data_IF_948712923005
#
_entry.id   IF_948712923005
#
_cell.length_a   1.000
_cell.length_b   1.000
_cell.length_c   1.000
_cell.angle_alpha   90.00
_cell.angle_beta   90.00
_cell.angle_gamma   90.00
#
_symmetry.space_group_name_H-M   'P 1'
#
loop_
_entity.id
_entity.type
_entity.pdbx_description
1 polymer ?
#
# COMPACT_ATOMS: atom_id res chain seq x y z
N UNK A 1 13.34 14.41 17.29
CA UNK A 1 13.14 15.28 16.33
C UNK A 1 11.76 15.56 16.79
N UNK A 2 11.26 17.41 16.52
CA UNK A 2 9.83 17.32 16.33
C UNK A 2 8.85 17.17 15.19
N UNK A 3 7.90 16.46 15.09
CA UNK A 3 6.52 16.39 14.89
C UNK A 3 5.52 17.36 15.22
N UNK A 4 4.59 17.73 13.57
CA UNK A 4 4.11 18.38 13.83
C UNK A 4 2.83 18.16 12.59
N UNK A 5 1.22 18.12 13.43
CA UNK A 5 0.27 17.56 12.08
C UNK A 5 -0.02 18.91 11.55
N UNK A 6 -1.18 18.72 10.34
CA UNK A 6 -1.26 19.68 9.39
C UNK A 6 -1.56 21.00 10.19
N UNK A 7 -2.63 21.37 11.08
CA UNK A 7 -2.89 22.56 11.39
C UNK A 7 -1.82 23.40 12.28
N UNK A 8 -1.15 22.14 13.26
CA UNK A 8 -0.23 23.56 13.70
C UNK A 8 1.52 24.06 12.37
N UNK A 9 1.28 23.19 11.42
CA UNK A 9 2.47 23.46 10.11
C UNK A 9 1.91 24.35 9.51
N UNK A 10 0.59 24.71 9.39
CA UNK A 10 0.16 26.04 8.88
C UNK A 10 0.12 27.13 9.44
N UNK A 11 -0.04 27.07 11.27
CA UNK A 11 -0.13 28.15 12.08
C UNK A 11 1.56 28.96 12.00
N UNK A 12 2.55 27.91 12.01
CA UNK A 12 3.98 27.75 12.06
C UNK A 12 4.87 28.51 10.47
N UNK A 13 4.16 28.51 9.86
CA UNK A 13 4.47 28.87 8.26
C UNK A 13 5.29 27.61 7.52
N UNK A 14 4.95 26.70 8.28
CA UNK A 14 6.29 25.30 7.56
C UNK A 14 5.36 24.98 6.51
N UNK A 15 3.87 25.17 6.16
CA UNK A 15 3.47 25.03 4.78
C UNK A 15 2.83 26.03 4.28
N UNK A 16 2.13 25.45 3.10
CA UNK A 16 1.37 26.91 2.38
C UNK A 16 -0.33 26.54 2.90
N UNK A 17 -0.37 25.77 2.86
CA UNK A 17 -1.80 25.33 3.03
C UNK A 17 -2.06 23.84 3.08
N UNK A 18 -3.43 23.59 2.66
CA UNK A 18 -4.20 22.29 2.70
C UNK A 18 -4.51 22.24 1.52
N UNK A 19 -4.47 20.67 0.85
CA UNK A 19 -5.08 20.07 -0.53
C UNK A 19 -5.29 18.79 -0.24
N UNK A 20 -5.45 18.25 -1.46
CA UNK A 20 -5.09 16.90 -1.97
C UNK A 20 -4.51 16.33 -3.31
N UNK A 21 -3.82 16.06 -3.73
CA UNK A 21 -3.03 15.62 -4.96
C UNK A 21 -4.04 16.41 -6.44
N UNK A 22 -5.57 15.81 -6.28
CA UNK A 22 -6.13 16.37 -7.14
C UNK A 22 -6.16 18.18 -7.57
N UNK A 23 -6.94 18.39 -6.39
CA UNK A 23 -6.37 20.27 -6.13
C UNK A 23 -5.70 20.82 -6.50
N UNK A 24 -4.10 20.62 -5.78
CA UNK A 24 -2.76 20.79 -6.21
C UNK A 24 -2.79 20.92 -8.09
N UNK A 25 -3.09 19.72 -7.83
CA UNK A 25 -2.20 19.47 -9.84
C UNK A 25 -3.66 20.13 -10.80
N UNK A 26 -5.13 20.50 -10.18
CA UNK A 26 -5.75 20.96 -11.25
C UNK A 26 -5.49 22.76 -10.77
N UNK A 27 -5.51 23.37 -9.52
CA UNK A 27 -6.19 24.51 -9.12
C UNK A 27 -4.98 24.97 -9.37
N UNK A 28 -3.43 24.54 -9.18
CA UNK A 28 -2.06 25.43 -8.74
C UNK A 28 -1.52 25.33 -10.08
N UNK A 29 -1.04 23.84 -9.76
CA UNK A 29 -0.22 23.52 -11.05
C UNK A 29 -0.56 23.64 -12.56
N UNK A 30 -2.04 23.81 -12.85
CA UNK A 30 -2.27 23.44 -13.78
C UNK A 30 -2.34 22.12 -15.12
N UNK A 31 -2.17 21.36 -14.20
CA UNK A 31 -1.55 19.68 -14.74
C UNK A 31 -2.67 18.75 -14.23
N UNK A 32 -3.84 18.74 -15.01
CA UNK A 32 -5.13 17.79 -14.46
C UNK A 32 -4.32 15.90 -14.50
N UNK A 33 -3.43 15.74 -15.41
CA UNK A 33 -2.93 14.60 -15.72
C UNK A 33 -2.16 13.87 -14.48
N UNK A 34 -2.11 13.30 -13.80
CA UNK A 34 -1.09 13.01 -12.58
C UNK A 34 -0.96 11.46 -12.83
N UNK A 35 0.36 11.08 -13.10
CA UNK A 35 0.63 9.83 -12.68
C UNK A 35 1.02 9.17 -11.43
N UNK A 36 0.41 7.66 -10.97
CA UNK A 36 0.56 7.74 -9.85
C UNK A 36 1.72 6.61 -10.15
N UNK A 37 3.23 6.52 -9.10
CA UNK A 37 4.35 5.77 -9.33
C UNK A 37 4.06 4.21 -8.55
N UNK A 38 2.98 4.46 -7.63
CA UNK A 38 2.78 3.73 -6.55
C UNK A 38 2.73 1.73 -6.87
N UNK A 39 3.63 1.69 -6.32
CA UNK A 39 3.87 -0.52 -6.89
C UNK A 39 2.69 -0.72 -5.92
N UNK A 40 1.54 -1.41 -7.02
CA UNK A 40 0.51 -1.84 -6.68
C UNK A 40 0.23 -3.10 -6.95
N UNK A 41 0.07 -4.31 -5.72
CA UNK A 41 0.47 -5.50 -6.66
C UNK A 41 -1.13 -5.91 -7.38
N UNK A 42 -0.11 -6.81 -8.75
CA UNK A 42 -1.45 -7.08 -9.69
C UNK A 42 -2.36 -8.04 -8.93
N UNK A 43 -3.52 -7.86 -9.45
CA UNK A 43 -4.62 -8.81 -8.90
C UNK A 43 -3.99 -10.80 -9.33
N UNK A 44 -3.02 -10.91 -10.39
CA UNK A 44 -2.41 -11.86 -10.29
C UNK A 44 -1.67 -11.99 -9.60
N UNK A 45 -1.01 -12.07 -9.00
CA UNK A 45 0.13 -11.67 -7.88
C UNK A 45 -0.79 -12.35 -6.52
N UNK A 46 -1.73 -11.76 -6.21
CA UNK A 46 -2.54 -11.39 -4.99
C UNK A 46 -3.22 -12.98 -5.43
N UNK A 47 -3.62 -13.75 -6.35
CA UNK A 47 -4.30 -14.51 -6.60
C UNK A 47 -2.81 -15.35 -6.64
N UNK A 48 -1.83 -15.43 -6.88
CA UNK A 48 -0.66 -16.68 -6.97
C UNK A 48 0.05 -16.46 -5.50
N UNK A 49 -0.16 -15.64 -4.71
CA UNK A 49 0.46 -15.95 -3.40
C UNK A 49 -0.74 -16.56 -2.23
N UNK A 50 -1.91 -16.53 -2.97
CA UNK A 50 -2.98 -16.96 -2.03
C UNK A 50 -3.04 -18.52 -2.44
N UNK A 51 -2.93 -18.73 -3.79
CA UNK A 51 -3.26 -20.02 -4.23
C UNK A 51 -1.87 -21.19 -3.78
N UNK A 52 -0.63 -20.65 -3.86
CA UNK A 52 0.75 -20.94 -3.41
C UNK A 52 0.79 -21.24 -1.97
N UNK A 53 0.62 -20.51 -0.86
CA UNK A 53 0.10 -20.20 0.82
C UNK A 53 -0.59 -21.37 1.06
N UNK A 54 -1.80 -21.43 0.35
CA UNK A 54 -2.84 -22.85 0.44
C UNK A 54 -2.56 -24.18 -0.07
N UNK A 55 -1.40 -24.21 -0.90
CA UNK A 55 -1.13 -25.31 -1.74
C UNK A 55 0.17 -25.89 -0.83
N UNK A 56 1.15 -25.16 -0.53
CA UNK A 56 2.06 -25.30 0.77
C UNK A 56 1.55 -25.61 1.91
N UNK A 57 0.69 -25.23 2.55
CA UNK A 57 0.08 -25.55 3.67
C UNK A 57 -0.40 -27.21 3.57
N UNK A 58 -1.40 -27.59 2.15
CA UNK A 58 -1.79 -29.00 1.87
C UNK A 58 -0.77 -29.75 1.95
N UNK A 59 0.10 -29.49 1.16
CA UNK A 59 1.21 -30.45 1.03
C UNK A 59 1.52 -30.53 2.98
N UNK A 60 2.60 -29.63 3.02
CA UNK A 60 3.16 -29.94 4.53
C UNK A 60 1.93 -30.47 5.45
N UNK A 61 0.31 -30.33 5.35
CA UNK A 61 -0.35 -31.18 6.16
C UNK A 61 -0.36 -32.32 6.05
N UNK A 62 -0.24 -32.61 4.37
CA UNK A 62 -0.16 -34.34 3.97
C UNK A 62 0.84 -34.90 4.59
N UNK A 63 2.36 -34.49 4.32
CA UNK A 63 3.60 -34.61 4.89
C UNK A 63 3.31 -34.78 6.70
N UNK A 64 3.01 -34.29 7.11
CA UNK A 64 3.04 -34.41 8.75
C UNK A 64 1.93 -35.39 9.23
N UNK A 65 1.09 -35.89 8.33
CA UNK A 65 -0.17 -36.50 8.58
C UNK A 65 0.53 -38.10 8.05
N UNK A 66 1.35 -37.82 7.37
CA UNK A 66 2.29 -39.00 6.76
C UNK A 66 3.22 -39.97 7.44
N UNK A 67 3.96 -38.50 8.42
CA UNK A 67 4.99 -39.24 9.51
C UNK A 67 4.32 -39.34 10.94
N UNK A 68 3.19 -39.07 11.35
CA UNK A 68 2.40 -39.37 12.07
C UNK A 68 1.89 -40.98 12.41
N UNK A 69 1.71 -41.56 10.96
CA UNK A 69 1.22 -42.95 10.77
C UNK A 69 2.37 -43.94 10.19
N UNK A 70 3.53 -43.73 11.16
CA UNK A 70 4.53 -44.17 11.04
C UNK A 70 5.15 -44.61 12.63
#
# INVERSE_FOLDING_TARGET
GRVWNGEQAVQLGLVDGYGTVDSVARDILKTPDVVEYTLKENFAERVAKRFGAETGAAISKALTRSAEMR
#
